data_IF_676161745727
#
_entry.id   IF_676161745727
#
_cell.length_a   1.000
_cell.length_b   1.000
_cell.length_c   1.000
_cell.angle_alpha   90.00
_cell.angle_beta   90.00
_cell.angle_gamma   90.00
#
_symmetry.space_group_name_H-M   'P 1'
#
loop_
_entity.id
_entity.type
_entity.pdbx_description
1 polymer ?
#
# COMPACT_ATOMS: atom_id res chain seq x y z
N UNK A 1 -46.55 -34.40 -9.57
CA UNK A 1 -46.83 -33.23 -10.57
C UNK A 1 -45.67 -33.04 -11.30
N UNK A 2 -45.71 -33.63 -12.57
CA UNK A 2 -44.33 -33.32 -13.76
C UNK A 2 -44.60 -31.72 -13.99
N UNK A 3 -43.21 -31.55 -14.06
CA UNK A 3 -42.95 -30.56 -14.77
C UNK A 3 -43.25 -30.36 -16.85
N UNK A 4 -44.07 -29.43 -17.11
CA UNK A 4 -43.97 -29.79 -18.49
C UNK A 4 -43.14 -28.35 -19.24
N UNK A 5 -42.44 -29.02 -20.00
CA UNK A 5 -41.91 -28.91 -21.55
C UNK A 5 -41.31 -27.35 -21.35
N UNK A 6 -39.68 -27.46 -22.36
CA UNK A 6 -38.64 -26.55 -22.34
C UNK A 6 -38.71 -26.14 -23.68
N UNK A 7 -39.42 -24.85 -23.48
CA UNK A 7 -39.65 -23.75 -24.95
C UNK A 7 -38.44 -22.78 -24.47
N UNK A 8 -37.31 -23.05 -25.78
CA UNK A 8 -36.22 -22.39 -25.78
C UNK A 8 -36.42 -20.83 -25.56
N UNK A 9 -36.87 -19.87 -24.78
CA UNK A 9 -36.86 -18.83 -24.38
C UNK A 9 -35.51 -18.72 -23.40
N UNK A 10 -34.67 -17.14 -23.73
CA UNK A 10 -33.34 -16.69 -23.26
C UNK A 10 -33.88 -17.40 -21.31
N UNK A 11 -32.85 -17.92 -20.80
CA UNK A 11 -32.59 -18.60 -19.66
C UNK A 11 -32.06 -17.25 -18.59
N UNK A 12 -32.98 -15.89 -18.57
CA UNK A 12 -32.06 -15.18 -17.79
C UNK A 12 -32.06 -16.03 -16.29
N UNK A 13 -31.25 -16.43 -16.03
CA UNK A 13 -31.46 -17.27 -14.58
C UNK A 13 -32.56 -16.38 -13.61
N UNK A 14 -33.33 -17.24 -13.02
CA UNK A 14 -34.23 -16.15 -12.12
C UNK A 14 -33.39 -16.57 -10.52
N UNK A 15 -32.48 -15.52 -10.44
CA UNK A 15 -31.69 -15.53 -8.93
C UNK A 15 -33.05 -14.87 -7.98
N UNK A 16 -33.83 -16.44 -6.97
CA UNK A 16 -34.68 -16.46 -6.20
C UNK A 16 -33.84 -15.76 -4.79
N UNK A 17 -34.24 -14.91 -4.22
CA UNK A 17 -34.12 -14.72 -3.41
C UNK A 17 -33.54 -15.56 -1.84
N UNK A 18 -32.96 -15.61 -1.30
CA UNK A 18 -32.49 -16.97 -0.31
C UNK A 18 -33.20 -16.30 1.04
N UNK A 19 -34.04 -16.87 1.63
CA UNK A 19 -34.46 -16.55 2.90
C UNK A 19 -33.26 -16.46 3.61
N UNK A 20 -33.72 -15.22 4.61
CA UNK A 20 -32.49 -14.86 5.30
C UNK A 20 -33.29 -14.95 6.88
N UNK A 21 -32.53 -15.86 7.54
CA UNK A 21 -32.83 -16.06 8.94
C UNK A 21 -32.99 -14.75 10.17
N UNK A 22 -33.76 -14.72 11.00
CA UNK A 22 -33.75 -13.42 11.99
C UNK A 22 -32.70 -13.39 12.87
N UNK A 23 -32.43 -14.72 13.52
CA UNK A 23 -31.63 -15.28 14.57
C UNK A 23 -30.58 -15.24 14.30
N UNK A 24 -30.13 -15.32 13.01
CA UNK A 24 -28.35 -15.66 12.37
C UNK A 24 -27.65 -14.31 12.43
N UNK A 25 -26.48 -14.40 12.58
CA UNK A 25 -25.67 -13.32 12.78
C UNK A 25 -25.42 -12.66 11.22
N UNK A 26 -25.70 -11.40 11.14
CA UNK A 26 -26.00 -10.62 10.13
C UNK A 26 -24.83 -10.42 9.53
N UNK A 27 -24.09 -10.82 8.59
CA UNK A 27 -23.10 -10.87 8.05
C UNK A 27 -23.34 -9.35 6.89
N UNK A 28 -22.29 -8.58 7.11
CA UNK A 28 -22.55 -7.40 6.05
C UNK A 28 -21.08 -8.04 5.12
N UNK A 29 -21.80 -8.27 3.87
CA UNK A 29 -20.36 -8.69 2.47
C UNK A 29 -20.23 -7.15 2.70
N UNK A 30 -18.76 -7.29 3.12
CA UNK A 30 -17.56 -6.08 2.85
C UNK A 30 -17.62 -6.12 1.18
N UNK A 31 -17.11 -4.99 0.50
CA UNK A 31 -16.78 -5.12 -0.76
C UNK A 31 -15.20 -5.80 -1.06
N UNK A 32 -15.35 -6.70 -1.57
CA UNK A 32 -13.85 -7.41 -1.82
C UNK A 32 -13.85 -7.26 -3.78
N UNK A 33 -12.71 -7.21 -3.99
CA UNK A 33 -12.09 -7.61 -5.76
C UNK A 33 -11.37 -8.47 -5.92
N UNK A 34 -11.36 -9.65 -5.98
CA UNK A 34 -10.76 -10.66 -5.73
C UNK A 34 -10.05 -11.34 -4.91
N UNK A 35 -10.52 -10.92 -3.57
CA UNK A 35 -10.50 -11.43 -2.29
C UNK A 35 -9.80 -10.24 -1.72
N UNK A 36 -9.52 -9.43 -2.36
CA UNK A 36 -8.46 -8.48 -1.64
C UNK A 36 -9.83 -7.39 -0.79
N UNK A 37 -9.56 -7.23 0.41
CA UNK A 37 -10.86 -6.26 0.87
C UNK A 37 -10.05 -5.17 1.34
N UNK A 38 -10.28 -3.62 1.62
CA UNK A 38 -9.82 -2.58 1.84
C UNK A 38 -8.94 -2.86 3.11
N UNK A 39 -9.61 -3.51 4.16
CA UNK A 39 -9.15 -3.84 5.38
C UNK A 39 -7.72 -4.88 5.45
N UNK A 40 -7.55 -5.71 4.38
CA UNK A 40 -6.25 -6.24 4.03
C UNK A 40 -5.34 -5.42 3.16
N UNK A 41 -5.44 -4.66 2.43
CA UNK A 41 -4.58 -3.52 1.68
C UNK A 41 -4.63 -2.65 2.96
N UNK A 42 -5.52 -2.17 3.88
CA UNK A 42 -4.63 -1.39 4.75
C UNK A 42 -3.50 -1.76 5.69
N UNK A 43 -4.05 -2.81 6.04
CA UNK A 43 -3.21 -4.20 6.71
C UNK A 43 -1.54 -4.01 6.49
N UNK A 44 -1.68 -4.25 4.89
CA UNK A 44 -0.12 -4.67 4.59
C UNK A 44 0.14 -3.69 3.92
N UNK A 45 -0.64 -2.35 3.67
CA UNK A 45 0.35 -1.04 3.58
C UNK A 45 1.42 -0.50 4.63
N UNK A 46 0.29 -0.51 5.99
CA UNK A 46 0.71 -0.22 6.72
C UNK A 46 1.90 -0.92 7.54
N UNK A 47 2.28 -1.81 7.37
CA UNK A 47 3.37 -2.91 7.64
C UNK A 47 4.41 -2.27 6.33
N UNK A 48 3.87 -1.98 5.04
CA UNK A 48 5.03 -1.96 3.62
C UNK A 48 5.48 -0.52 4.37
N UNK A 49 5.04 0.59 4.81
CA UNK A 49 5.31 1.93 5.27
C UNK A 49 5.87 1.66 6.60
N UNK A 50 5.85 0.85 7.46
CA UNK A 50 6.48 0.94 8.60
C UNK A 50 8.32 0.16 8.08
N UNK A 51 8.21 -0.74 6.88
CA UNK A 51 9.50 -1.21 6.77
C UNK A 51 10.10 -0.12 5.80
N UNK A 52 9.28 0.39 5.12
CA UNK A 52 9.91 1.44 4.27
C UNK A 52 10.69 2.59 4.76
N UNK A 53 10.09 3.21 5.36
CA UNK A 53 10.55 4.12 6.46
C UNK A 53 11.70 3.61 7.56
N UNK A 54 11.71 2.68 7.90
CA UNK A 54 12.97 2.22 8.21
C UNK A 54 13.97 1.87 7.80
N UNK A 55 13.96 1.27 6.45
CA UNK A 55 14.91 0.98 5.50
C UNK A 55 15.25 2.45 4.62
N UNK A 56 14.39 3.09 4.62
CA UNK A 56 14.39 4.51 4.16
C UNK A 56 15.78 5.41 4.80
N UNK A 57 15.19 5.20 6.08
CA UNK A 57 16.17 5.90 6.89
C UNK A 57 17.41 5.57 7.26
N UNK A 58 17.57 3.90 6.93
CA UNK A 58 18.90 3.38 7.36
C UNK A 58 19.44 3.44 5.48
N UNK A 59 18.59 3.50 4.20
CA UNK A 59 19.42 3.63 2.97
C UNK A 59 19.87 5.39 3.30
N UNK A 60 19.37 6.72 3.95
CA UNK A 60 19.58 8.33 4.29
C UNK A 60 21.14 7.75 4.84
N UNK A 61 21.45 6.75 5.95
CA UNK A 61 22.40 7.13 6.94
C UNK A 61 23.68 6.45 6.45
N UNK A 62 23.05 5.17 5.44
CA UNK A 62 24.72 4.49 4.90
C UNK A 62 24.67 4.79 3.44
N UNK A 63 24.02 5.33 2.67
CA UNK A 63 24.44 6.42 1.18
C UNK A 63 24.87 7.98 1.89
N UNK A 64 24.75 8.37 2.90
CA UNK A 64 25.31 9.64 3.69
C UNK A 64 26.90 9.41 2.93
N UNK A 65 27.67 8.30 2.97
CA UNK A 65 28.59 8.19 2.70
C UNK A 65 29.29 8.51 1.10
N UNK A 66 28.42 8.26 0.11
CA UNK A 66 28.21 8.17 -1.34
C UNK A 66 27.70 10.19 -1.76
N UNK A 67 29.16 10.70 -2.17
CA UNK A 67 29.12 12.06 -2.49
C UNK A 67 27.69 12.61 -3.36
N UNK A 68 26.61 11.66 -3.69
CA UNK A 68 25.93 11.97 -4.74
C UNK A 68 25.11 11.98 -4.64
N UNK A 69 23.95 11.30 -3.00
CA UNK A 69 23.23 10.84 -2.59
C UNK A 69 22.82 12.14 -1.49
N UNK A 70 23.62 12.93 -0.62
CA UNK A 70 24.17 13.41 0.22
C UNK A 70 23.37 15.18 -0.72
N UNK A 71 24.29 15.34 -2.06
CA UNK A 71 23.82 16.66 -2.41
C UNK A 71 22.02 16.65 -2.81
N UNK A 72 21.73 15.71 -3.35
CA UNK A 72 20.67 15.66 -4.19
C UNK A 72 19.25 15.55 -2.94
N UNK A 73 19.64 14.45 -2.02
CA UNK A 73 17.89 14.24 -1.21
C UNK A 73 18.41 14.80 0.19
N UNK A 74 19.54 14.90 0.46
CA UNK A 74 19.89 15.42 1.84
C UNK A 74 19.90 16.88 2.23
N UNK A 75 20.45 17.74 0.81
CA UNK A 75 20.32 19.40 0.95
C UNK A 75 18.95 19.85 0.66
N UNK A 76 17.58 19.08 0.67
CA UNK A 76 16.16 19.77 0.76
C UNK A 76 14.85 19.24 1.43
N UNK A 77 15.78 18.78 2.78
CA UNK A 77 15.31 18.37 3.97
C UNK A 77 15.83 19.60 4.82
N UNK A 78 13.95 20.11 5.02
CA UNK A 78 14.48 21.26 6.12
C UNK A 78 14.93 20.79 7.41
N UNK A 79 15.51 21.25 8.24
CA UNK A 79 16.07 21.17 9.52
C UNK A 79 17.70 20.21 9.61
N UNK A 80 17.57 19.14 8.58
CA UNK A 80 18.68 18.19 9.18
C UNK A 80 19.99 18.35 7.88
N UNK A 81 19.31 18.80 6.50
CA UNK A 81 20.32 19.40 5.74
C UNK A 81 22.10 19.96 5.96
N UNK A 82 21.40 20.95 7.07
CA UNK A 82 22.99 21.63 7.69
C UNK A 82 23.80 20.51 8.02
N UNK A 83 23.32 19.94 9.03
CA UNK A 83 24.16 18.64 9.51
C UNK A 83 25.18 17.83 8.46
N UNK A 84 24.68 18.09 7.62
CA UNK A 84 24.87 16.71 6.23
C UNK A 84 25.81 17.88 5.65
N UNK A 85 26.27 19.13 6.10
CA UNK A 85 27.24 19.94 4.58
C UNK A 85 28.05 20.18 5.89
N UNK A 86 29.45 19.65 4.87
CA UNK A 86 30.87 19.40 5.04
C UNK A 86 31.23 20.27 4.65
N UNK A 87 31.35 21.71 4.51
CA UNK A 87 32.12 22.92 4.24
C UNK A 87 33.42 22.13 4.50
N UNK A 88 33.91 21.75 3.43
CA UNK A 88 35.40 21.75 3.76
C UNK A 88 36.01 23.51 3.05
N UNK A 89 36.65 23.89 3.89
CA UNK A 89 36.83 25.39 3.62
C UNK A 89 38.09 25.04 2.61
N UNK A 90 37.80 26.07 1.55
CA UNK A 90 38.77 25.81 0.59
C UNK A 90 40.26 26.19 0.81
N UNK A 91 40.56 26.51 1.63
CA UNK A 91 42.08 26.63 1.94
C UNK A 91 42.91 25.53 2.61
N UNK A 92 42.61 24.09 2.46
CA UNK A 92 42.91 22.57 2.66
C UNK A 92 43.01 22.34 1.53
N UNK A 93 42.94 22.67 0.54
CA UNK A 93 43.19 21.70 -1.08
C UNK A 93 44.41 21.81 -1.70
N UNK A 94 45.43 20.88 -1.57
CA UNK A 94 46.50 20.92 -2.09
C UNK A 94 46.40 20.56 -3.86
N UNK A 95 45.01 20.75 -4.41
CA UNK A 95 45.19 20.63 -6.09
C UNK A 95 43.83 21.35 -6.45
#
# INVERSE_FOLDING_TARGET
MSPPNNTAGNVIARTYPKYKSPYGPKYVELPNVNGWTVRSAAKLGGTLAAFGGVAGFFALFFFGEVPRVRKDILSKVPFIGSHFIREVPASDNPF
#
